data_IF_535166362613
#
_entry.id   IF_535166362613
#
_cell.length_a   1.000
_cell.length_b   1.000
_cell.length_c   1.000
_cell.angle_alpha   90.00
_cell.angle_beta   90.00
_cell.angle_gamma   90.00
#
_symmetry.space_group_name_H-M   'P 1'
#
loop_
_entity.id
_entity.type
_entity.pdbx_description
1 polymer ?
#
# COMPACT_ATOMS: atom_id res chain seq x y z
N UNK A 1 4.11 -18.96 -0.67
CA UNK A 1 5.86 -18.97 -0.78
C UNK A 1 6.43 -17.18 -0.48
N UNK A 2 5.75 -16.46 -1.66
CA UNK A 2 6.11 -15.09 -1.81
C UNK A 2 5.02 -14.32 -0.61
N UNK A 3 3.61 -14.44 -0.32
CA UNK A 3 3.06 -13.46 0.57
C UNK A 3 3.72 -13.79 1.89
N UNK A 4 4.16 -14.73 2.50
CA UNK A 4 4.86 -15.19 3.65
C UNK A 4 6.12 -13.96 3.54
N UNK A 5 7.06 -14.35 2.63
CA UNK A 5 7.95 -13.31 2.64
C UNK A 5 8.30 -12.13 2.66
N UNK A 6 7.49 -11.52 2.18
CA UNK A 6 6.88 -9.97 1.97
C UNK A 6 6.43 -9.85 3.71
N UNK A 7 5.43 -10.36 4.33
CA UNK A 7 5.16 -10.34 5.89
C UNK A 7 6.50 -10.16 6.66
N UNK A 8 6.75 -11.00 6.61
CA UNK A 8 8.16 -11.24 7.60
C UNK A 8 9.08 -10.17 6.95
N UNK A 9 9.55 -9.61 5.87
CA UNK A 9 10.45 -8.36 5.50
C UNK A 9 9.88 -7.45 6.17
N UNK A 10 8.43 -7.27 5.88
CA UNK A 10 7.89 -6.12 6.43
C UNK A 10 8.21 -5.99 8.18
N UNK A 11 7.97 -7.02 8.92
CA UNK A 11 8.16 -7.12 9.74
C UNK A 11 9.57 -6.59 10.55
N UNK A 12 10.50 -7.49 9.52
CA UNK A 12 12.03 -7.10 9.66
C UNK A 12 11.84 -5.45 9.40
N UNK A 13 11.31 -4.95 8.71
CA UNK A 13 11.20 -3.54 7.96
C UNK A 13 10.79 -2.47 9.36
N UNK A 14 9.96 -2.82 9.91
CA UNK A 14 9.31 -1.99 11.06
C UNK A 14 10.66 -2.24 12.00
N UNK A 15 11.46 -3.18 12.43
CA UNK A 15 11.97 -3.32 13.24
C UNK A 15 13.62 -3.48 13.03
N UNK A 16 13.65 -2.59 11.42
CA UNK A 16 15.11 -2.47 11.09
C UNK A 16 15.79 -1.20 11.34
N UNK A 17 17.04 -0.79 11.06
CA UNK A 17 17.32 0.41 11.32
C UNK A 17 17.39 1.31 9.69
N UNK A 18 15.85 0.90 8.98
CA UNK A 18 15.86 1.43 7.33
C UNK A 18 15.17 2.54 8.01
N UNK A 19 15.54 3.81 7.45
CA UNK A 19 14.64 4.79 7.65
C UNK A 19 13.29 5.25 7.41
N UNK A 20 12.48 5.94 8.79
CA UNK A 20 11.21 5.18 8.75
C UNK A 20 10.76 5.90 8.14
N UNK A 21 11.07 7.00 7.06
CA UNK A 21 10.45 7.66 5.84
C UNK A 21 10.20 6.49 4.71
N UNK A 22 11.41 5.65 4.27
CA UNK A 22 11.11 4.66 3.33
C UNK A 22 10.17 3.72 3.74
N UNK A 23 10.07 3.20 5.21
CA UNK A 23 8.73 2.58 5.62
C UNK A 23 7.79 2.92 5.12
N UNK A 24 7.35 4.45 5.65
CA UNK A 24 6.32 5.06 5.64
C UNK A 24 5.43 5.46 4.64
N UNK A 25 6.49 5.83 3.24
CA UNK A 25 6.44 5.61 2.29
C UNK A 25 5.97 4.28 1.26
N UNK A 26 6.79 3.36 1.53
CA UNK A 26 5.93 2.25 1.06
C UNK A 26 4.68 1.85 1.28
N UNK A 27 4.58 1.69 2.76
CA UNK A 27 3.12 2.26 3.36
C UNK A 27 1.83 2.66 2.81
N UNK A 28 2.62 4.29 2.16
CA UNK A 28 1.44 5.14 1.72
C UNK A 28 1.46 4.86 -0.11
N UNK A 29 2.38 4.49 -0.71
CA UNK A 29 2.13 3.51 -1.82
C UNK A 29 1.37 2.45 -1.77
N UNK A 30 1.40 1.59 -0.67
CA UNK A 30 0.82 0.38 -0.48
C UNK A 30 -0.82 0.85 -0.15
N UNK A 31 -0.85 1.77 0.07
CA UNK A 31 -2.27 2.24 0.36
C UNK A 31 -3.18 2.65 -1.00
N UNK A 32 -2.26 3.76 -1.95
CA UNK A 32 -3.00 4.07 -3.05
C UNK A 32 -2.96 2.67 -4.17
N UNK A 33 -1.87 1.69 -4.25
CA UNK A 33 -2.05 1.02 -4.57
C UNK A 33 -2.94 0.30 -4.41
N UNK A 34 -3.09 -0.44 -3.11
CA UNK A 34 -4.64 -0.62 -2.42
C UNK A 34 -6.23 -0.79 -3.46
N UNK A 35 -5.94 0.75 -3.29
CA UNK A 35 -7.25 1.07 -3.80
C UNK A 35 -7.67 1.72 -5.51
N UNK A 36 -6.40 2.04 -5.84
CA UNK A 36 -7.01 2.10 -6.80
C UNK A 36 -6.89 0.71 -7.99
N UNK A 37 -7.90 0.71 -8.86
CA UNK A 37 -8.26 -0.46 -9.85
C UNK A 37 -6.73 -0.65 -10.44
N UNK A 38 -6.18 -2.31 -10.23
CA UNK A 38 -5.33 -2.58 -11.28
C UNK A 38 -5.37 -2.44 -12.77
N UNK A 39 -6.50 -2.10 -13.22
CA UNK A 39 -6.86 -2.11 -14.62
C UNK A 39 -6.31 -0.49 -15.14
N UNK A 40 -6.07 0.26 -14.32
CA UNK A 40 -6.37 1.75 -14.17
C UNK A 40 -4.74 1.48 -14.70
N UNK A 41 -4.06 2.46 -15.72
CA UNK A 41 -2.69 2.72 -16.07
C UNK A 41 -1.84 3.24 -15.80
N UNK A 42 -2.16 4.13 -14.44
CA UNK A 42 -1.51 5.28 -13.50
C UNK A 42 -0.96 3.91 -12.37
N UNK A 43 -1.78 3.12 -11.95
CA UNK A 43 -1.79 2.29 -11.10
C UNK A 43 0.03 1.38 -11.71
N UNK A 44 0.19 1.28 -12.74
CA UNK A 44 1.62 0.28 -12.49
C UNK A 44 2.67 1.85 -12.61
N UNK A 45 2.42 2.67 -13.35
CA UNK A 45 3.38 4.30 -13.13
C UNK A 45 3.62 4.53 -11.34
N UNK A 46 2.25 4.41 -11.00
CA UNK A 46 2.65 4.35 -9.02
C UNK A 46 3.61 3.40 -8.79
N UNK A 47 3.49 2.08 -8.91
CA UNK A 47 4.28 0.79 -9.19
C UNK A 47 5.93 1.31 -9.10
N UNK A 48 6.06 1.62 -10.42
CA UNK A 48 7.66 2.53 -10.65
C UNK A 48 8.00 3.44 -9.81
N UNK A 49 7.16 4.11 -9.49
CA UNK A 49 7.69 5.27 -8.77
C UNK A 49 7.55 4.86 -7.34
N UNK A 50 7.64 3.63 -6.81
CA UNK A 50 7.12 3.10 -5.35
C UNK A 50 8.80 2.57 -5.57
N UNK A 51 9.04 1.90 -6.57
CA UNK A 51 10.36 1.43 -6.64
C UNK A 51 11.76 2.44 -6.91
N UNK A 52 11.50 3.55 -7.54
CA UNK A 52 12.20 4.65 -7.91
C UNK A 52 12.64 5.81 -6.82
N UNK A 53 11.45 5.02 -6.17
CA UNK A 53 11.50 6.25 -4.81
C UNK A 53 12.37 5.58 -3.50
N UNK A 54 13.10 4.63 -3.93
CA UNK A 54 13.67 3.33 -2.93
C UNK A 54 12.44 3.33 -1.54
N UNK A 55 11.57 2.92 -1.54
CA UNK A 55 10.93 3.07 -0.76
C UNK A 55 10.68 1.40 -0.15
N UNK A 56 10.38 1.32 0.79
CA UNK A 56 10.36 -0.11 1.26
C UNK A 56 9.22 -0.81 0.59
N UNK A 57 9.80 -1.79 -0.85
CA UNK A 57 8.84 -2.29 -1.02
C UNK A 57 7.86 -3.73 -0.40
N UNK A 58 8.78 -4.03 0.36
CA UNK A 58 7.80 -5.27 1.43
C UNK A 58 6.71 -4.59 2.07
N UNK A 59 6.66 -3.77 2.94
CA UNK A 59 5.43 -2.80 3.21
C UNK A 59 4.92 -2.20 2.01
N UNK A 60 5.00 -1.84 1.30
CA UNK A 60 4.24 -1.67 -0.04
C UNK A 60 3.29 -2.61 -0.64
N UNK A 61 3.66 -4.14 -0.30
CA UNK A 61 3.12 -5.28 -0.78
C UNK A 61 2.29 -5.38 0.33
N UNK A 62 2.27 -5.12 1.52
CA UNK A 62 1.88 -5.48 2.71
C UNK A 62 0.59 -4.84 2.64
N UNK A 63 0.75 -3.47 2.57
CA UNK A 63 -0.38 -2.55 2.33
C UNK A 63 -1.10 -2.22 1.77
N UNK A 64 -0.47 -3.07 0.07
CA UNK A 64 -1.26 -2.96 -0.76
C UNK A 64 -2.63 -3.96 -0.49
N UNK A 65 -2.41 -4.94 0.11
CA UNK A 65 -3.17 -5.93 0.02
C UNK A 65 -3.92 -5.67 1.07
N UNK A 66 -3.67 -5.07 2.24
CA UNK A 66 -4.91 -4.53 2.77
C UNK A 66 -5.46 -3.38 2.68
N UNK A 67 -5.27 -2.76 2.06
CA UNK A 67 -5.98 -1.84 1.71
C UNK A 67 -6.82 -2.29 0.40
N UNK A 68 -6.37 -3.68 -0.74
CA UNK A 68 -7.46 -3.45 -1.45
C UNK A 68 -9.04 -4.02 -0.73
N UNK A 69 -8.85 -4.44 0.47
CA UNK A 69 -9.94 -5.40 1.28
C UNK A 69 -10.81 -3.91 1.52
N UNK A 70 -9.80 -2.61 2.11
CA UNK A 70 -10.81 -1.37 2.72
C UNK A 70 -11.10 -0.58 1.32
N UNK A 71 -10.66 -1.02 -0.25
CA UNK A 71 -10.89 -0.58 -1.53
C UNK A 71 -12.09 -1.21 -1.69
N UNK A 72 -12.15 -2.71 -1.21
CA UNK A 72 -13.92 -3.12 -2.10
C UNK A 72 -14.75 -2.51 -1.01
N UNK A 73 -14.34 -2.37 0.16
CA UNK A 73 -15.14 -2.28 1.10
C UNK A 73 -15.96 -0.76 0.65
N UNK A 74 -14.85 -0.14 0.73
CA UNK A 74 -15.37 1.58 0.21
C UNK A 74 -15.82 1.81 -0.81
N UNK A 75 -15.76 1.01 -2.35
CA UNK A 75 -16.08 1.01 -3.49
C UNK A 75 -17.41 2.29 -3.29
N UNK A 76 -18.78 2.12 -2.81
CA UNK A 76 -19.97 2.52 -3.06
C UNK A 76 -19.15 4.41 -2.90
N UNK A 77 -18.31 4.95 -2.00
CA UNK A 77 -17.82 5.93 -1.85
C UNK A 77 -16.78 6.34 -2.83
N UNK A 78 -16.08 5.43 -3.40
CA UNK A 78 -15.25 5.76 -4.35
C UNK A 78 -15.82 6.31 -5.91
N UNK A 79 -17.01 5.09 -6.24
CA UNK A 79 -18.28 5.51 -6.95
C UNK A 79 -19.09 6.67 -7.38
N UNK A 80 -19.44 7.71 -5.95
CA UNK A 80 -19.99 8.45 -5.68
C UNK A 80 -19.07 9.45 -6.01
N UNK A 81 -17.90 9.80 -5.43
CA UNK A 81 -17.13 10.70 -5.70
C UNK A 81 -16.19 10.46 -7.09
N UNK A 82 -16.51 9.80 -7.43
CA UNK A 82 -15.73 9.87 -9.25
C UNK A 82 -17.10 10.41 -9.97
N UNK A 83 -18.40 9.86 -9.53
CA UNK A 83 -19.71 10.24 -10.39
C UNK A 83 -19.46 11.72 -10.09
N UNK A 84 -19.54 12.37 -9.18
CA UNK A 84 -19.88 14.02 -8.89
C UNK A 84 -19.14 14.34 -9.90
N UNK A 85 -17.57 14.19 -10.07
CA UNK A 85 -16.86 14.71 -10.56
C UNK A 85 -17.03 14.66 -12.32
N UNK A 86 -16.94 13.72 -12.72
CA UNK A 86 -17.48 13.53 -14.08
C UNK A 86 -18.22 13.60 -14.75
N UNK A 87 -19.55 13.88 -14.16
CA UNK A 87 -20.98 14.10 -14.49
C UNK A 87 -20.83 15.61 -14.50
N UNK A 88 -20.58 16.50 -13.78
CA UNK A 88 -20.20 18.13 -13.30
C UNK A 88 -20.28 18.97 -15.11
N UNK A 89 -21.06 19.30 -14.96
CA UNK A 89 -21.11 20.07 -16.91
C UNK A 89 -20.01 20.71 -16.72
N UNK A 90 -19.44 21.58 -16.23
CA UNK A 90 -18.51 22.71 -16.07
C UNK A 90 -17.02 22.10 -16.31
N UNK A 91 -17.02 20.47 -16.40
CA UNK A 91 -15.46 19.94 -16.48
C UNK A 91 -16.09 18.70 -17.77
N UNK A 92 -16.78 18.93 -18.68
CA UNK A 92 -17.29 18.56 -19.75
C UNK A 92 -16.20 18.15 -20.58
N UNK A 93 -15.68 19.87 -20.74
CA UNK A 93 -14.63 19.83 -22.22
C UNK A 93 -13.35 19.68 -21.80
N UNK A 94 -13.15 19.77 -20.49
CA UNK A 94 -11.71 19.20 -19.73
C UNK A 94 -11.68 18.06 -20.21
N UNK A 95 -12.75 17.13 -19.23
CA UNK A 95 -12.52 15.94 -19.70
C UNK A 95 -12.68 14.90 -21.59
N UNK A 96 -13.48 15.78 -22.04
CA UNK A 96 -13.39 15.28 -23.62
C UNK A 96 -12.03 15.63 -24.25
N UNK A 97 -10.94 16.87 -24.13
CA UNK A 97 -9.90 16.71 -24.22
C UNK A 97 -9.02 16.15 -23.70
N UNK A 98 -8.77 15.52 -22.26
CA UNK A 98 -8.58 14.36 -22.01
C UNK A 98 -8.67 13.03 -22.76
N UNK A 99 -9.78 12.71 -23.41
CA UNK A 99 -10.09 11.75 -23.43
C UNK A 99 -9.95 11.36 -25.08
N UNK A 100 -9.49 12.86 -26.19
CA UNK A 100 -8.59 12.99 -26.73
C UNK A 100 -6.99 12.64 -27.55
N UNK A 101 -6.69 12.48 -26.08
CA UNK A 101 -5.01 12.37 -25.96
C UNK A 101 -5.16 10.80 -25.76
N UNK A 102 -4.10 10.05 -26.98
CA UNK A 102 -4.35 9.12 -26.71
C UNK A 102 -3.98 8.28 -25.76
N UNK A 103 -2.67 8.35 -25.16
CA UNK A 103 -2.44 7.65 -23.96
C UNK A 103 -3.48 7.34 -22.92
N UNK A 104 -4.09 8.29 -22.65
CA UNK A 104 -4.98 8.99 -21.18
C UNK A 104 -6.20 8.28 -21.05
N UNK A 105 -6.55 7.59 -22.02
CA UNK A 105 -8.16 6.34 -21.71
C UNK A 105 -7.09 5.63 -21.31
N UNK A 106 -6.40 5.30 -21.59
CA UNK A 106 -5.68 4.10 -20.72
C UNK A 106 -5.63 3.97 -19.02
N UNK A 107 -5.03 5.39 -18.55
CA UNK A 107 -5.79 5.76 -17.04
C UNK A 107 -7.09 5.13 -16.52
N UNK A 108 -7.96 4.98 -17.77
CA UNK A 108 -9.22 4.61 -17.34
C UNK A 108 -10.58 5.53 -16.47
N UNK A 109 -9.60 7.03 -16.45
CA UNK A 109 -10.77 7.59 -16.02
C UNK A 109 -11.99 8.38 -16.26
N UNK A 110 -12.11 7.94 -16.73
CA UNK A 110 -13.94 7.86 -17.24
C UNK A 110 -14.60 6.77 -16.62
N UNK A 111 -14.18 5.71 -15.64
CA UNK A 111 -14.59 4.95 -14.75
C UNK A 111 -15.10 5.83 -13.63
N UNK A 112 -15.76 5.95 -13.14
CA UNK A 112 -16.46 6.66 -12.00
C UNK A 112 -15.44 5.76 -10.62
N UNK A 113 -15.71 4.60 -10.57
CA UNK A 113 -14.56 3.90 -9.30
C UNK A 113 -12.65 4.58 -9.12
N UNK A 114 -12.82 4.57 -10.55
CA UNK A 114 -11.00 4.97 -11.06
C UNK A 114 -10.78 6.56 -10.40
N UNK A 115 -11.55 7.14 -10.99
CA UNK A 115 -11.37 8.29 -10.74
C UNK A 115 -11.75 8.70 -9.44
N UNK A 116 -12.95 8.35 -8.78
CA UNK A 116 -12.68 8.11 -7.22
C UNK A 116 -11.53 8.18 -6.30
N UNK A 117 -11.40 6.79 -6.34
CA UNK A 117 -10.07 6.37 -6.05
C UNK A 117 -8.59 7.29 -6.67
N UNK A 118 -8.51 7.49 -8.01
CA UNK A 118 -7.63 8.53 -7.84
C UNK A 118 -7.39 10.08 -7.41
N UNK A 119 -8.64 10.30 -7.34
CA UNK A 119 -8.66 11.48 -6.23
C UNK A 119 -8.68 11.68 -4.79
N UNK A 120 -9.26 10.55 -4.45
CA UNK A 120 -8.98 10.36 -3.15
C UNK A 120 -7.45 9.29 -2.88
N UNK A 121 -7.05 9.36 -3.81
CA UNK A 121 -5.31 8.59 -3.36
C UNK A 121 -4.54 9.88 -3.24
N UNK A 122 -4.98 10.99 -4.41
CA UNK A 122 -3.97 12.14 -4.68
C UNK A 122 -4.11 13.24 -3.06
N UNK A 123 -5.31 13.38 -2.61
CA UNK A 123 -5.55 14.07 -1.21
C UNK A 123 -5.50 13.38 0.21
N UNK A 124 -5.46 12.08 0.07
CA UNK A 124 -4.97 11.31 0.94
C UNK A 124 -3.35 10.84 1.38
N UNK A 125 -2.46 11.32 0.01
CA UNK A 125 -0.73 10.57 0.09
C UNK A 125 -0.14 11.37 0.60
N UNK A 126 -0.46 12.54 1.15
CA UNK A 126 0.44 13.63 2.03
C UNK A 126 0.34 13.08 3.53
N UNK A 127 -0.87 13.19 4.10
CA UNK A 127 -1.22 13.07 5.53
C UNK A 127 -0.92 11.61 5.41
N UNK A 128 -1.04 10.61 4.63
CA UNK A 128 -1.18 9.20 5.28
C UNK A 128 0.61 8.80 5.70
N UNK A 129 1.11 9.46 4.42
CA UNK A 129 2.88 9.45 4.44
C UNK A 129 3.21 10.13 6.38
N UNK A 130 2.44 11.11 6.69
CA UNK A 130 3.19 11.53 7.72
C UNK A 130 2.46 10.99 8.82
N UNK A 131 1.16 10.54 8.76
CA UNK A 131 0.61 9.22 10.04
C UNK A 131 1.18 7.88 9.67
N UNK A 132 2.09 7.13 8.79
CA UNK A 132 2.93 6.47 8.68
C UNK A 132 4.14 6.52 9.05
N UNK A 133 4.80 7.88 8.70
CA UNK A 133 6.18 7.95 9.93
C UNK A 133 5.81 8.10 10.96
N UNK A 134 5.05 8.71 11.38
CA UNK A 134 4.58 9.05 13.07
C UNK A 134 4.42 7.55 13.51
N UNK A 135 3.69 6.66 13.24
CA UNK A 135 3.03 5.86 13.54
C UNK A 135 4.32 4.72 13.58
N UNK A 136 5.30 4.54 12.37
CA UNK A 136 6.99 3.83 12.40
C UNK A 136 7.83 4.32 13.33
N UNK A 137 7.84 5.89 13.72
CA UNK A 137 8.43 6.08 14.91
C UNK A 137 8.07 6.06 16.21
N UNK A 138 6.88 5.77 16.52
CA UNK A 138 6.19 5.54 17.49
C UNK A 138 6.23 4.04 18.07
N UNK A 139 5.89 3.16 17.01
CA UNK A 139 6.35 1.51 16.91
C UNK A 139 7.74 1.23 17.40
N UNK A 140 8.36 2.27 16.71
CA UNK A 140 10.38 2.10 17.39
C UNK A 140 10.54 2.72 18.92
N UNK A 141 9.85 3.85 18.92
CA UNK A 141 10.31 3.94 20.46
C UNK A 141 9.65 3.92 21.50
N UNK A 142 8.86 2.86 21.56
CA UNK A 142 8.40 2.28 22.86
C UNK A 142 7.40 1.73 22.67
N UNK A 143 6.50 1.58 21.19
CA UNK A 143 5.26 0.94 20.92
C UNK A 143 5.82 -0.81 21.25
N UNK A 144 6.80 -1.02 20.51
CA UNK A 144 7.36 -2.21 20.22
C UNK A 144 7.38 -2.95 21.62
N UNK A 145 7.43 -2.34 22.91
CA UNK A 145 7.70 -3.49 23.82
C UNK A 145 6.46 -3.55 24.38
N UNK A 146 5.49 -2.56 24.25
CA UNK A 146 3.92 -2.57 24.99
C UNK A 146 3.36 -3.27 24.03
N UNK A 147 3.65 -3.49 22.91
CA UNK A 147 2.68 -4.42 21.19
C UNK A 147 3.38 -5.85 21.66
N UNK A 148 4.43 -6.54 21.99
CA UNK A 148 5.25 -7.65 22.13
C UNK A 148 4.56 -7.88 23.35
N UNK A 149 4.06 -6.97 24.56
CA UNK A 149 3.12 -7.51 25.82
C UNK A 149 1.17 -8.00 25.80
N UNK A 150 1.14 -7.27 24.04
CA UNK A 150 -0.46 -7.66 24.09
C UNK A 150 -0.84 -9.09 24.06
N UNK A 151 -2.08 -9.90 24.38
CA UNK A 151 -2.35 -10.93 23.91
C UNK A 151 -2.51 -11.16 22.65
N UNK A 152 -2.99 -9.99 21.75
CA UNK A 152 -2.88 -10.58 20.14
C UNK A 152 -1.75 -10.76 19.57
N UNK A 153 -0.53 -10.20 20.00
CA UNK A 153 1.05 -10.39 19.86
C UNK A 153 1.30 -12.05 20.12
N UNK A 154 1.04 -12.26 21.18
CA UNK A 154 1.05 -13.36 22.16
C UNK A 154 0.74 -14.42 21.45
N UNK A 155 -0.56 -14.30 21.08
CA UNK A 155 -1.94 -14.88 20.60
C UNK A 155 -1.00 -15.72 19.09
N UNK A 156 -0.53 -14.25 18.28
CA UNK A 156 -0.32 -14.60 16.99
C UNK A 156 1.05 -15.41 16.61
N UNK A 157 2.56 -15.02 17.44
CA UNK A 157 3.30 -15.78 17.68
C UNK A 157 3.05 -17.01 18.00
N UNK A 158 1.95 -17.47 18.73
CA UNK A 158 2.09 -19.31 19.36
C UNK A 158 1.49 -19.34 18.10
N UNK A 159 0.90 -18.87 17.30
CA UNK A 159 0.31 -19.90 16.03
C UNK A 159 1.43 -20.80 15.21
N UNK A 160 0.74 -22.41 15.33
CA UNK A 160 2.25 -23.15 14.76
C UNK A 160 2.25 -22.94 13.17
N UNK A 161 1.16 -22.29 12.48
CA UNK A 161 1.99 -21.65 11.45
C UNK A 161 3.22 -20.11 11.29
N UNK A 162 2.99 -19.82 12.25
CA UNK A 162 4.01 -18.47 12.16
C UNK A 162 5.35 -19.26 12.61
N UNK A 163 5.19 -20.11 13.83
CA UNK A 163 6.78 -20.99 14.08
C UNK A 163 6.91 -21.73 12.94
N UNK A 164 6.35 -22.35 11.96
CA UNK A 164 6.54 -23.41 11.00
C UNK A 164 7.17 -22.34 9.58
N UNK A 165 6.62 -21.15 9.41
CA UNK A 165 7.36 -20.25 8.46
C UNK A 165 8.77 -19.75 9.29
N UNK A 166 8.50 -18.72 10.10
CA UNK A 166 9.48 -18.68 10.61
C UNK A 166 11.29 -19.39 10.86
N UNK A 167 10.68 -21.24 10.84
CA UNK A 167 11.85 -21.81 10.49
C UNK A 167 12.29 -22.20 8.85
N UNK A 168 11.19 -22.38 8.34
CA UNK A 168 11.56 -22.06 6.68
C UNK A 168 11.84 -21.20 6.11
N UNK A 169 11.90 -19.53 6.68
CA UNK A 169 12.30 -18.87 6.59
C UNK A 169 14.10 -18.66 6.88
N UNK A 170 14.27 -18.83 8.07
CA UNK A 170 15.65 -19.13 8.62
C UNK A 170 16.06 -19.53 8.20
N UNK A 171 15.53 -20.77 7.56
CA UNK A 171 16.27 -22.01 6.75
C UNK A 171 16.93 -21.87 5.39
N UNK A 172 15.47 -21.14 4.55
CA UNK A 172 16.06 -20.72 3.35
C UNK A 172 16.95 -19.59 3.14
N UNK A 173 17.88 -18.22 4.33
CA UNK A 173 18.53 -17.64 4.48
C UNK A 173 19.77 -18.16 4.50
N UNK A 174 19.53 -19.06 5.12
CA UNK A 174 21.00 -19.76 6.03
C UNK A 174 21.46 -20.49 4.72
N UNK A 175 20.81 -21.00 4.13
CA UNK A 175 21.24 -21.50 2.51
C UNK A 175 22.10 -20.52 1.83
N UNK A 176 21.32 -19.81 1.46
CA UNK A 176 21.12 -18.73 0.85
C UNK A 176 22.88 -17.83 0.93
N UNK A 177 22.79 -17.81 1.95
CA UNK A 177 24.17 -17.17 2.71
C UNK A 177 25.68 -18.02 2.96
N UNK A 178 25.38 -19.45 2.32
CA UNK A 178 26.13 -20.40 2.17
C UNK A 178 26.38 -21.04 0.45
N UNK A 179 26.11 -20.09 0.10
CA UNK A 179 26.24 -20.00 -1.53
C UNK A 179 26.60 -18.65 -2.17
#
# INVERSE_FOLDING_TARGET
>A
MLIIKYFFKFLKALNSNAAAGQVALGMTFGLVLGIIPVSALHWWVILILMYVTNSNLATGAVFTAVFKLVGMALGPVFDSAGYTVLTNPGLENFFTGLYNIAIVPFTRYYNTVVMGTTLISLILFVPAFFVFRAMVRGYRSGVRDKLAETKLFKTFMKLPLVGKIIKLYDKANSVRDAL
#
